data_IF_493307174036
#
_entry.id   IF_493307174036
#
_cell.length_a   1.000
_cell.length_b   1.000
_cell.length_c   1.000
_cell.angle_alpha   90.00
_cell.angle_beta   90.00
_cell.angle_gamma   90.00
#
_symmetry.space_group_name_H-M   'P 1'
#
loop_
_entity.id
_entity.type
_entity.pdbx_description
1 polymer ?
#
# COMPACT_ATOMS: atom_id res chain seq x y z
N UNK A 1 24.10 -39.99 -9.60
CA UNK A 1 23.29 -38.24 -9.83
C UNK A 1 21.62 -38.55 -9.40
N UNK A 2 20.90 -39.91 -9.24
CA UNK A 2 19.36 -39.62 -8.82
C UNK A 2 19.00 -39.18 -7.43
N UNK A 3 19.83 -39.66 -6.38
CA UNK A 3 19.60 -39.25 -5.20
C UNK A 3 19.77 -37.74 -5.07
N UNK A 4 20.47 -36.86 -5.59
CA UNK A 4 20.63 -35.36 -5.08
C UNK A 4 19.76 -35.02 -6.37
N UNK A 5 18.91 -35.53 -6.78
CA UNK A 5 17.66 -34.91 -7.66
C UNK A 5 16.13 -35.16 -7.16
N UNK A 6 16.09 -36.34 -6.18
CA UNK A 6 14.95 -36.82 -5.22
C UNK A 6 15.22 -35.55 -3.99
N UNK A 7 16.38 -35.43 -3.73
CA UNK A 7 16.64 -34.34 -2.58
C UNK A 7 16.06 -32.71 -2.36
N UNK A 8 16.53 -32.63 -3.81
CA UNK A 8 15.96 -31.54 -4.17
C UNK A 8 14.08 -31.07 -4.13
N UNK A 9 14.10 -32.19 -5.04
CA UNK A 9 12.47 -32.32 -4.89
C UNK A 9 11.37 -32.06 -3.61
N UNK A 10 12.13 -33.07 -2.76
CA UNK A 10 11.62 -33.10 -1.27
C UNK A 10 11.90 -31.40 -0.58
N UNK A 11 13.22 -30.92 -0.53
CA UNK A 11 12.86 -29.32 -0.33
C UNK A 11 12.18 -28.30 -0.83
N UNK A 12 11.65 -28.15 -1.93
CA UNK A 12 10.65 -27.67 -2.73
C UNK A 12 9.85 -28.02 -2.08
N UNK A 13 9.19 -29.36 -2.21
CA UNK A 13 7.92 -29.40 -1.53
C UNK A 13 7.79 -29.33 -0.04
N UNK A 14 8.57 -29.18 0.92
CA UNK A 14 8.68 -28.61 1.93
C UNK A 14 8.67 -27.42 2.30
N UNK A 15 9.52 -26.07 1.37
CA UNK A 15 9.31 -25.10 1.09
C UNK A 15 7.84 -24.52 0.91
N UNK A 16 7.49 -25.60 0.00
CA UNK A 16 5.93 -25.13 -0.77
C UNK A 16 4.64 -25.29 0.54
N UNK A 17 4.99 -26.33 1.62
CA UNK A 17 4.28 -26.50 2.45
C UNK A 17 4.45 -25.54 3.45
N UNK A 18 5.46 -24.71 4.39
CA UNK A 18 5.96 -23.98 4.99
C UNK A 18 5.00 -22.55 4.18
N UNK A 19 5.21 -22.11 3.14
CA UNK A 19 4.49 -21.23 2.12
C UNK A 19 3.05 -20.90 2.42
N UNK A 20 2.49 -22.04 2.13
CA UNK A 20 0.97 -22.31 2.49
C UNK A 20 0.81 -22.34 3.77
N UNK A 21 1.58 -22.98 5.05
CA UNK A 21 0.84 -22.49 5.88
C UNK A 21 0.85 -21.43 6.30
N UNK A 22 2.35 -20.46 6.20
CA UNK A 22 2.62 -19.06 6.45
C UNK A 22 0.89 -18.68 5.59
N UNK A 23 1.03 -18.53 4.60
CA UNK A 23 -0.03 -18.01 4.13
C UNK A 23 -1.51 -18.18 4.66
N UNK A 24 -1.50 -19.35 5.13
CA UNK A 24 -2.87 -19.51 5.59
C UNK A 24 -2.88 -18.96 7.13
N UNK A 25 -1.67 -19.14 8.22
CA UNK A 25 -1.83 -18.37 8.79
C UNK A 25 -2.09 -16.57 9.16
N UNK A 26 -1.14 -16.20 7.83
CA UNK A 26 -1.60 -14.62 7.77
C UNK A 26 -3.26 -14.66 6.82
N UNK A 27 -3.69 -15.49 6.42
CA UNK A 27 -5.20 -15.56 5.52
C UNK A 27 -6.00 -14.88 6.77
N UNK A 28 -5.85 -14.91 8.11
CA UNK A 28 -6.69 -14.99 9.02
C UNK A 28 -7.93 -13.44 8.78
N UNK A 29 -8.12 -12.79 7.38
CA UNK A 29 -9.09 -12.11 6.89
C UNK A 29 -10.13 -11.51 8.07
N UNK A 30 -9.28 -10.03 8.48
CA UNK A 30 -10.24 -9.53 9.38
C UNK A 30 -11.29 -8.72 8.80
N UNK A 31 -12.29 -9.29 9.06
CA UNK A 31 -13.90 -8.47 8.29
C UNK A 31 -13.59 -8.64 6.88
N UNK A 32 -13.22 -9.40 6.64
CA UNK A 32 -12.92 -9.48 4.66
C UNK A 32 -11.99 -8.40 4.22
N UNK A 33 -11.06 -8.37 4.86
CA UNK A 33 -10.27 -7.51 4.19
C UNK A 33 -8.68 -7.88 4.46
N UNK A 34 -7.54 -7.61 3.48
CA UNK A 34 -6.22 -8.13 3.63
C UNK A 34 -5.37 -7.61 5.00
N UNK A 35 -4.30 -8.59 5.62
CA UNK A 35 -3.27 -7.47 5.99
C UNK A 35 -2.43 -6.74 5.45
N UNK A 36 -2.35 -5.98 5.73
CA UNK A 36 -0.80 -5.43 5.29
C UNK A 36 0.43 -5.59 5.85
N UNK A 37 1.22 -5.97 5.16
CA UNK A 37 3.06 -6.12 5.64
C UNK A 37 3.84 -4.61 6.02
N UNK A 38 3.97 -4.57 6.73
CA UNK A 38 4.96 -3.03 7.48
C UNK A 38 6.47 -3.54 7.05
N UNK A 39 6.91 -2.07 6.65
CA UNK A 39 8.52 -2.06 5.95
C UNK A 39 9.37 -3.21 7.10
N UNK A 40 9.18 -3.11 8.26
CA UNK A 40 9.71 -3.94 9.85
C UNK A 40 9.15 -5.17 9.14
N UNK A 41 8.71 -5.88 8.33
CA UNK A 41 8.24 -7.08 8.42
C UNK A 41 7.00 -7.70 9.18
N UNK A 42 6.04 -6.86 9.99
CA UNK A 42 4.73 -7.32 10.28
C UNK A 42 3.94 -7.15 9.71
N UNK A 43 2.96 -7.84 10.08
CA UNK A 43 1.53 -8.15 9.58
C UNK A 43 0.62 -7.44 10.15
N UNK A 44 -0.11 -6.16 10.20
CA UNK A 44 -0.83 -5.75 10.65
C UNK A 44 -2.25 -5.67 9.69
N UNK A 45 -3.88 -5.89 10.97
CA UNK A 45 -4.81 -5.62 10.24
C UNK A 45 -4.96 -4.24 9.40
N UNK A 46 -5.83 -4.15 8.55
CA UNK A 46 -6.23 -3.11 7.17
C UNK A 46 -6.66 -2.13 8.01
N UNK A 47 -6.07 -1.15 8.12
CA UNK A 47 -7.29 0.62 8.56
C UNK A 47 -6.89 1.29 7.50
N UNK A 48 -8.17 1.78 7.08
CA UNK A 48 -8.17 2.87 6.10
C UNK A 48 -7.50 4.24 6.46
N UNK A 49 -7.92 4.31 7.58
CA UNK A 49 -7.65 5.62 8.04
C UNK A 49 -6.21 6.10 8.15
N UNK A 50 -5.26 4.84 8.09
CA UNK A 50 -3.78 5.01 7.99
C UNK A 50 -3.81 6.02 6.52
N UNK A 51 -4.25 5.69 5.22
CA UNK A 51 -3.90 6.75 4.50
C UNK A 51 -4.48 8.02 4.33
N UNK A 52 -5.59 8.29 5.14
CA UNK A 52 -6.41 9.42 5.21
C UNK A 52 -5.30 10.49 6.26
N UNK A 53 -4.72 9.79 7.33
CA UNK A 53 -4.03 10.15 8.38
C UNK A 53 -2.23 11.24 7.89
N UNK A 54 -1.97 9.93 6.54
CA UNK A 54 -0.98 9.97 5.73
C UNK A 54 -0.83 11.15 5.12
N UNK A 55 -2.19 11.17 4.29
CA UNK A 55 -2.68 12.71 3.09
C UNK A 55 -2.63 13.64 3.54
N UNK A 56 -3.37 13.57 5.16
CA UNK A 56 -3.50 15.25 5.89
C UNK A 56 -2.22 15.52 6.37
N UNK A 57 -1.79 14.57 6.71
CA UNK A 57 0.21 15.22 7.35
C UNK A 57 0.83 15.33 6.22
N UNK A 58 1.02 14.59 5.55
CA UNK A 58 2.08 14.71 4.16
C UNK A 58 1.95 16.32 3.72
N UNK A 59 0.37 16.35 3.08
CA UNK A 59 0.47 17.44 2.06
C UNK A 59 0.49 19.00 2.70
N UNK A 60 0.68 18.95 3.96
CA UNK A 60 1.02 20.11 4.89
C UNK A 60 2.02 20.45 4.29
N UNK A 61 2.83 20.10 3.74
CA UNK A 61 4.15 20.18 3.11
C UNK A 61 3.92 21.49 1.69
N UNK A 62 3.07 21.18 1.26
CA UNK A 62 2.43 21.56 -0.21
C UNK A 62 2.23 23.52 0.16
N UNK A 63 2.02 23.33 1.56
CA UNK A 63 1.40 24.85 2.11
C UNK A 63 2.91 25.33 2.37
N UNK A 64 3.77 24.77 3.43
CA UNK A 64 4.91 25.09 3.61
C UNK A 64 6.15 25.81 2.63
N UNK A 65 5.73 24.89 1.44
CA UNK A 65 6.91 24.78 0.34
C UNK A 65 6.42 25.35 -0.77
N UNK A 66 5.34 25.56 -1.14
CA UNK A 66 4.54 25.86 -2.77
C UNK A 66 3.32 27.02 -2.24
N UNK A 67 3.06 27.17 -1.52
CA UNK A 67 1.86 28.17 -0.89
C UNK A 67 0.83 26.97 -1.56
N UNK A 68 0.32 26.21 -1.58
CA UNK A 68 -0.68 24.77 -2.00
C UNK A 68 -1.49 24.75 -0.74
N UNK A 69 -2.60 25.02 -0.88
CA UNK A 69 -3.39 24.66 0.62
C UNK A 69 -3.23 23.11 0.31
N UNK A 70 -2.74 21.86 2.25
CA UNK A 70 -2.90 20.81 2.04
C UNK A 70 -4.75 20.09 1.60
N UNK A 71 -4.42 18.82 1.07
CA UNK A 71 -5.90 18.36 0.80
C UNK A 71 -6.68 17.99 1.90
N UNK A 72 -7.77 18.66 1.38
CA UNK A 72 -9.25 18.48 2.65
C UNK A 72 -9.17 16.96 3.07
N UNK A 73 -9.88 16.73 4.19
CA UNK A 73 -10.56 15.63 4.82
C UNK A 73 -11.65 14.81 4.42
N UNK A 74 -12.34 15.18 3.12
CA UNK A 74 -12.99 14.76 2.25
C UNK A 74 -12.52 14.63 1.51
N UNK A 75 -11.35 15.05 0.65
CA UNK A 75 -10.93 14.57 -0.72
C UNK A 75 -9.34 12.91 -0.32
N UNK A 76 -8.95 13.51 1.26
CA UNK A 76 -8.38 12.14 1.50
C UNK A 76 -9.19 11.33 2.00
N UNK A 77 -10.22 11.02 2.27
CA UNK A 77 -11.63 10.17 3.11
C UNK A 77 -11.67 9.22 1.02
N UNK A 78 -12.20 10.74 0.07
CA UNK A 78 -12.15 9.79 -0.79
C UNK A 78 -11.64 8.47 -2.01
N UNK A 79 -9.93 9.30 -2.26
CA UNK A 79 -9.17 8.54 -1.92
C UNK A 79 -8.85 6.71 -1.44
N UNK A 80 -8.70 7.51 -0.21
CA UNK A 80 -8.45 6.66 0.59
C UNK A 80 -9.89 5.08 0.39
N UNK A 81 -11.16 5.67 -0.19
CA UNK A 81 -12.17 4.71 -0.18
C UNK A 81 -11.78 3.81 -1.53
N UNK A 82 -11.24 4.84 -2.40
CA UNK A 82 -11.23 4.26 -3.89
C UNK A 82 -9.45 3.20 -3.96
N UNK A 83 -8.47 3.73 -3.06
CA UNK A 83 -7.36 3.04 -2.70
C UNK A 83 -8.25 1.69 -1.97
N UNK A 84 -8.86 1.79 -1.31
CA UNK A 84 -9.45 0.45 -0.87
C UNK A 84 -10.45 -0.34 -1.30
N UNK A 85 -11.21 0.03 -2.42
CA UNK A 85 -11.92 -0.36 -3.69
C UNK A 85 -10.82 -1.59 -4.46
N UNK A 86 -9.83 -0.79 -4.92
CA UNK A 86 -8.94 -1.09 -5.84
C UNK A 86 -8.11 -2.31 -4.90
N UNK A 87 -7.92 -2.33 -4.07
CA UNK A 87 -7.35 -3.43 -3.13
C UNK A 87 -7.86 -4.37 -2.45
N UNK A 88 -9.25 -4.59 -2.28
CA UNK A 88 -10.36 -5.59 -2.13
C UNK A 88 -10.67 -6.47 -3.64
N UNK A 89 -10.58 -5.57 -4.89
CA UNK A 89 -10.71 -6.42 -6.05
C UNK A 89 -9.59 -6.76 -6.48
N UNK A 90 -8.65 -6.78 -5.70
CA UNK A 90 -7.31 -7.74 -5.74
C UNK A 90 -7.08 -9.05 -5.64
N UNK A 91 -8.10 -9.17 -4.40
CA UNK A 91 -8.47 -10.56 -3.77
C UNK A 91 -6.97 -10.82 -3.66
N UNK A 92 -6.25 -10.16 -3.25
CA UNK A 92 -4.98 -10.55 -2.36
C UNK A 92 -5.04 -10.94 -1.02
N UNK A 93 -4.38 -11.48 -0.74
CA UNK A 93 -4.37 -12.60 1.07
C UNK A 93 -3.71 -11.41 1.72
N UNK A 94 -2.45 -10.47 1.46
CA UNK A 94 -1.81 -9.50 2.30
C UNK A 94 -1.72 -8.40 1.10
N UNK A 95 -1.34 -7.34 1.76
CA UNK A 95 -0.80 -6.35 0.71
C UNK A 95 0.74 -5.44 0.96
N UNK A 96 1.52 -4.95 0.66
CA UNK A 96 2.51 -4.06 0.97
C UNK A 96 1.82 -3.02 1.93
N UNK A 97 2.81 -2.22 2.43
CA UNK A 97 3.06 -0.52 2.60
C UNK A 97 3.08 -0.66 1.22
N UNK A 98 4.21 -0.24 0.28
CA UNK A 98 4.58 0.05 -0.84
C UNK A 98 3.40 0.30 -2.01
N UNK A 99 2.59 -0.78 -1.73
CA UNK A 99 1.76 -1.29 -2.61
C UNK A 99 0.80 -0.21 -2.83
N UNK A 100 0.40 -0.05 -1.25
CA UNK A 100 -1.09 0.71 -1.01
C UNK A 100 -0.13 2.47 -1.02
N UNK A 101 0.93 2.99 -1.54
CA UNK A 101 1.56 4.08 -1.58
C UNK A 101 1.58 4.10 -2.85
N UNK A 102 1.95 3.12 -3.64
CA UNK A 102 1.41 3.14 -5.47
C UNK A 102 -0.02 3.40 -5.63
N UNK A 103 -0.63 2.78 -5.46
CA UNK A 103 -1.94 2.90 -5.46
C UNK A 103 -2.51 4.69 -4.99
N UNK A 104 -2.18 5.22 -3.72
CA UNK A 104 -2.47 6.25 -3.44
C UNK A 104 -2.26 7.43 -4.71
N UNK A 105 -0.59 7.38 -4.94
CA UNK A 105 0.15 7.74 -6.01
C UNK A 105 -0.06 8.02 -7.66
N UNK A 106 -1.04 6.66 -7.57
CA UNK A 106 -1.70 6.99 -9.23
C UNK A 106 -3.21 7.52 -9.12
N UNK A 107 -3.61 7.36 -7.96
CA UNK A 107 -5.15 8.15 -8.02
C UNK A 107 -4.81 9.39 -7.78
N UNK A 108 -3.48 10.09 -6.90
CA UNK A 108 -3.30 11.22 -7.39
C UNK A 108 -3.14 11.74 -8.76
N UNK A 109 -2.26 11.27 -9.52
CA UNK A 109 -1.98 11.26 -10.72
C UNK A 109 -3.22 11.25 -11.46
N UNK A 110 -3.90 10.52 -11.73
CA UNK A 110 -5.01 10.21 -12.67
C UNK A 110 -6.36 11.48 -12.32
N UNK A 111 -6.43 11.81 -11.30
CA UNK A 111 -6.85 12.95 -10.76
C UNK A 111 -6.57 14.28 -10.92
N UNK A 112 -5.38 14.48 -11.46
CA UNK A 112 -4.51 15.52 -11.66
C UNK A 112 -4.78 16.71 -12.55
N UNK A 113 -5.40 16.08 -13.48
CA UNK A 113 -5.86 16.90 -14.68
C UNK A 113 -7.30 17.81 -14.26
N UNK A 114 -8.23 17.27 -13.62
CA UNK A 114 -9.40 18.14 -12.09
C UNK A 114 -8.47 18.67 -11.27
N UNK A 115 -7.73 18.43 -10.54
CA UNK A 115 -6.92 18.76 -9.38
C UNK A 115 -5.69 18.78 -9.76
N UNK A 116 -5.19 20.04 -10.49
CA UNK A 116 -3.64 20.23 -10.84
C UNK A 116 -2.89 20.31 -9.78
N UNK A 117 -3.12 20.67 -8.45
CA UNK A 117 -2.52 20.61 -7.04
C UNK A 117 -1.95 19.05 -6.27
N UNK A 118 -2.72 18.14 -7.17
CA UNK A 118 -2.21 16.85 -7.07
C UNK A 118 -0.85 15.98 -7.32
N UNK A 119 -0.75 16.97 -8.28
CA UNK A 119 0.69 16.62 -8.91
C UNK A 119 1.57 16.77 -7.75
N UNK A 120 1.74 17.99 -7.04
CA UNK A 120 2.43 18.24 -5.87
C UNK A 120 1.84 17.70 -4.64
N UNK A 121 1.02 16.95 -4.47
CA UNK A 121 0.96 16.44 -3.35
C UNK A 121 1.62 14.59 -3.69
N UNK A 122 1.54 14.55 -5.11
CA UNK A 122 2.49 13.38 -5.35
C UNK A 122 3.58 13.43 -5.46
N UNK A 123 4.10 14.81 -5.67
CA UNK A 123 5.90 14.58 -5.34
C UNK A 123 6.25 14.63 -3.96
N UNK A 124 6.02 15.32 -3.18
CA UNK A 124 6.13 15.41 -1.65
C UNK A 124 5.83 13.71 -1.37
N UNK A 125 4.91 13.39 -1.86
CA UNK A 125 4.26 11.62 -1.01
C UNK A 125 5.79 10.94 -1.69
N UNK A 126 6.23 11.41 -2.68
CA UNK A 126 7.16 10.43 -3.66
C UNK A 126 8.29 11.03 -3.24
N UNK A 127 8.64 11.96 -2.51
CA UNK A 127 10.56 12.76 -2.15
C UNK A 127 10.63 13.46 -3.50
N UNK A 128 9.96 13.29 -5.17
CA UNK A 128 10.64 13.96 -5.95
C UNK A 128 10.11 15.20 -6.43
N UNK A 129 11.25 16.13 -6.13
CA UNK A 129 11.51 16.98 -6.57
C UNK A 129 11.17 18.18 -5.84
N UNK A 130 10.50 17.90 -4.12
CA UNK A 130 10.13 18.71 -3.13
C UNK A 130 11.37 18.74 -2.15
N UNK A 131 11.64 19.56 -1.68
CA UNK A 131 12.69 20.23 -0.88
C UNK A 131 12.21 19.65 0.99
N UNK A 132 12.73 18.32 0.99
CA UNK A 132 12.06 18.08 2.38
C UNK A 132 13.17 17.63 3.70
#
# INVERSE_FOLDING_TARGET
MASRRNSRRAALRAKQASLEAWLKAVSHYVAGKPLVRTTDGYMVPWDRSAIVKQLLRETKLAEEFFDIPPISPKEAEDIAREVEKRILEMKAKFVSGALIRELVNNILLERSDKHPEYVIYRNILTRVGAPV
#
